data_IF_961639592735
#
_entry.id   IF_961639592735
#
_cell.length_a   1.000
_cell.length_b   1.000
_cell.length_c   1.000
_cell.angle_alpha   90.00
_cell.angle_beta   90.00
_cell.angle_gamma   90.00
#
_symmetry.space_group_name_H-M   'P 1'
#
loop_
_entity.id
_entity.type
_entity.pdbx_description
1 polymer ?
#
# COMPACT_ATOMS: atom_id res chain seq x y z
N UNK A 1 6.79 18.92 7.35
CA UNK A 1 5.92 18.42 6.35
C UNK A 1 5.80 18.36 4.34
N UNK A 2 5.83 20.25 4.47
CA UNK A 2 6.15 20.21 3.17
C UNK A 2 7.68 19.79 2.50
N UNK A 3 8.61 20.12 3.09
CA UNK A 3 9.99 19.34 2.59
C UNK A 3 9.71 17.82 2.32
N UNK A 4 8.77 16.87 3.02
CA UNK A 4 8.80 15.33 2.93
C UNK A 4 7.68 15.36 1.65
N UNK A 5 6.78 16.31 1.42
CA UNK A 5 5.91 16.24 0.74
C UNK A 5 6.52 16.15 -0.98
N UNK A 6 7.48 17.24 -1.15
CA UNK A 6 8.32 17.97 -2.52
C UNK A 6 9.22 16.58 -2.80
N UNK A 7 9.68 16.24 -1.64
CA UNK A 7 11.02 14.90 -1.80
C UNK A 7 9.80 13.28 -2.21
N UNK A 8 8.52 13.17 -1.90
CA UNK A 8 7.92 12.42 -2.72
C UNK A 8 6.78 12.80 -3.98
N UNK A 9 7.52 14.00 -4.06
CA UNK A 9 6.99 14.07 -6.59
C UNK A 9 5.50 15.38 -6.26
N UNK A 10 5.42 15.62 -5.18
CA UNK A 10 4.16 16.34 -4.74
C UNK A 10 4.54 17.77 -5.12
N UNK A 11 3.75 18.38 -5.88
CA UNK A 11 3.47 19.88 -6.25
C UNK A 11 3.19 20.71 -5.36
N UNK A 12 4.06 21.13 -3.99
CA UNK A 12 3.53 21.96 -2.98
C UNK A 12 4.84 22.77 -3.07
N UNK A 13 4.29 24.20 -2.39
CA UNK A 13 4.55 24.99 -2.66
C UNK A 13 4.05 25.57 -1.17
N UNK A 14 4.66 26.29 -0.06
CA UNK A 14 4.26 27.47 1.23
C UNK A 14 4.21 28.52 0.62
N UNK A 15 2.67 28.79 0.97
CA UNK A 15 1.68 30.18 0.01
C UNK A 15 1.09 30.64 1.95
N UNK A 16 2.02 31.57 2.58
CA UNK A 16 1.85 32.22 3.70
C UNK A 16 1.73 31.44 4.62
N UNK A 17 2.66 30.50 4.69
CA UNK A 17 2.72 29.34 5.83
C UNK A 17 1.74 27.99 5.56
N UNK A 18 1.19 28.27 4.77
CA UNK A 18 0.05 27.14 4.55
C UNK A 18 0.80 25.66 3.27
N UNK A 19 1.18 24.88 3.31
CA UNK A 19 1.25 23.90 1.84
C UNK A 19 -0.23 24.30 1.27
N UNK A 20 0.65 24.28 0.18
CA UNK A 20 -0.54 24.73 -0.75
C UNK A 20 -0.10 23.86 -2.04
N UNK A 21 -1.20 23.04 -2.81
CA UNK A 21 -0.57 22.22 -3.84
C UNK A 21 -1.33 23.47 -5.29
N UNK A 22 0.38 23.44 -6.07
CA UNK A 22 0.40 24.64 -7.07
C UNK A 22 -0.38 24.02 -8.53
N UNK A 23 -0.12 23.10 -8.38
CA UNK A 23 -1.08 21.94 -9.95
C UNK A 23 -1.65 20.76 -9.24
N UNK A 24 -2.62 19.99 -9.91
CA UNK A 24 -2.99 18.67 -9.61
C UNK A 24 -2.14 17.63 -9.91
N UNK A 25 -2.40 16.59 -8.89
CA UNK A 25 -1.82 15.38 -8.53
C UNK A 25 -2.16 14.64 -8.16
N UNK A 26 -2.25 12.93 -9.12
CA UNK A 26 -3.02 11.75 -8.76
C UNK A 26 -2.17 11.07 -8.22
N UNK A 27 -2.23 10.99 -7.01
CA UNK A 27 -1.29 9.44 -5.94
C UNK A 27 -1.11 8.34 -6.35
N UNK A 28 -2.86 7.48 -6.81
CA UNK A 28 -3.21 6.14 -7.17
C UNK A 28 -4.54 6.05 -7.74
N UNK A 29 -4.39 5.00 -8.16
CA UNK A 29 -5.79 4.99 -9.01
C UNK A 29 -6.46 3.28 -8.45
N UNK A 30 -8.04 2.94 -8.39
CA UNK A 30 -8.29 1.74 -7.96
C UNK A 30 -7.65 0.68 -8.76
N UNK A 31 -7.43 -0.61 -7.98
CA UNK A 31 -6.86 -1.20 -8.90
C UNK A 31 -5.37 -1.43 -8.88
N UNK A 32 -4.45 -0.45 -9.11
CA UNK A 32 -2.97 -0.52 -9.14
C UNK A 32 -2.57 -0.35 -7.68
N UNK A 33 -1.17 -1.50 -8.12
CA UNK A 33 -0.45 -1.66 -6.84
C UNK A 33 0.27 -0.31 -6.33
N UNK A 34 0.43 0.22 -4.78
CA UNK A 34 0.46 1.32 -4.68
C UNK A 34 2.36 1.59 -4.59
N UNK A 35 2.72 2.10 -5.28
CA UNK A 35 4.62 2.22 -4.57
C UNK A 35 4.54 2.50 -3.25
N UNK A 36 6.23 2.41 -2.68
CA UNK A 36 6.30 3.08 -1.70
C UNK A 36 6.14 4.67 -1.61
N UNK A 37 6.76 5.26 -2.26
CA UNK A 37 6.58 6.84 -2.23
C UNK A 37 4.54 7.06 -2.05
N UNK A 38 4.07 6.60 -2.75
CA UNK A 38 2.29 6.62 -2.77
C UNK A 38 2.00 6.44 -1.56
N UNK A 39 2.45 5.80 -0.84
CA UNK A 39 2.18 4.80 0.19
C UNK A 39 2.43 5.74 1.23
N UNK A 40 3.63 6.36 1.22
CA UNK A 40 3.88 7.21 2.39
C UNK A 40 3.16 8.31 2.07
N UNK A 41 2.78 8.99 0.99
CA UNK A 41 2.16 10.38 0.74
C UNK A 41 0.74 9.94 1.71
N UNK A 42 -0.25 8.73 1.24
CA UNK A 42 -1.02 8.31 1.82
C UNK A 42 -1.41 8.43 3.37
N UNK A 43 -0.40 7.99 4.02
CA UNK A 43 0.09 8.15 5.28
C UNK A 43 0.17 9.34 6.22
N UNK A 44 0.80 10.17 5.95
CA UNK A 44 1.34 11.81 5.85
C UNK A 44 -0.31 12.39 5.36
N UNK A 45 -0.89 12.53 4.92
CA UNK A 45 -2.41 13.05 4.64
C UNK A 45 -3.37 12.02 5.24
N UNK A 46 -3.09 10.78 5.99
CA UNK A 46 -4.14 10.18 6.87
C UNK A 46 -5.46 10.02 5.86
N UNK A 47 -5.49 9.11 4.78
CA UNK A 47 -5.34 8.78 4.49
C UNK A 47 -5.79 6.81 3.95
N UNK A 48 -6.29 6.23 4.60
CA UNK A 48 -6.18 4.72 4.83
C UNK A 48 -6.99 4.10 3.72
N UNK A 49 -6.44 3.88 2.96
CA UNK A 49 -6.90 2.57 1.81
C UNK A 49 -6.93 1.02 2.22
N UNK A 50 -6.46 0.42 3.10
CA UNK A 50 -6.50 -0.42 3.19
C UNK A 50 -7.23 -1.13 4.90
N UNK A 51 -8.36 -1.96 4.58
CA UNK A 51 -9.08 -2.67 5.78
C UNK A 51 -7.96 -3.55 6.44
N UNK A 52 -7.43 -3.75 7.56
CA UNK A 52 -6.87 -5.32 7.76
C UNK A 52 -8.12 -5.79 8.31
N UNK A 53 -8.03 -7.40 7.84
CA UNK A 53 -8.83 -8.49 8.45
C UNK A 53 -7.97 -9.44 8.66
N UNK A 54 -8.53 -10.22 9.71
CA UNK A 54 -8.17 -11.41 9.81
C UNK A 54 -9.07 -12.68 9.44
N UNK A 55 -8.85 -13.44 9.30
CA UNK A 55 -9.34 -14.83 8.16
C UNK A 55 -9.15 -15.94 9.45
N UNK A 56 -10.15 -16.57 10.52
CA UNK A 56 -9.44 -17.99 10.33
C UNK A 56 -9.58 -18.56 9.24
N UNK A 57 -8.50 -19.51 9.33
CA UNK A 57 -7.90 -20.74 8.62
C UNK A 57 -8.26 -21.86 8.91
N UNK A 58 -7.98 -22.12 10.37
CA UNK A 58 -8.10 -23.23 11.12
C UNK A 58 -7.73 -22.84 12.44
N UNK A 59 -9.16 -24.24 13.09
CA UNK A 59 -8.49 -24.04 14.89
C UNK A 59 -8.52 -25.30 14.97
N UNK A 60 -8.03 -25.79 15.99
CA UNK A 60 -8.09 -27.03 16.58
C UNK A 60 -8.66 -26.92 18.44
N UNK A 61 -9.54 -27.70 18.42
CA UNK A 61 -10.37 -27.77 19.61
C UNK A 61 -10.16 -29.81 19.96
N UNK A 62 -10.18 -29.43 21.98
CA UNK A 62 -9.98 -30.84 22.18
C UNK A 62 -11.14 -32.32 21.75
N UNK A 63 -12.28 -31.47 21.33
CA UNK A 63 -14.03 -32.03 21.43
C UNK A 63 -13.86 -32.67 19.73
N UNK A 64 -12.97 -31.38 18.94
CA UNK A 64 -13.36 -31.82 17.95
C UNK A 64 -11.96 -32.19 16.63
N UNK A 65 -10.93 -32.20 17.49
CA UNK A 65 -9.57 -32.24 17.06
C UNK A 65 -9.62 -30.80 15.95
N UNK A 66 -8.36 -31.14 15.01
CA UNK A 66 -8.02 -30.09 14.20
C UNK A 66 -9.29 -29.72 13.02
N UNK A 67 -9.72 -28.67 13.00
CA UNK A 67 -11.15 -28.16 11.32
C UNK A 67 -9.97 -26.90 11.04
N UNK A 68 -10.41 -27.34 9.92
CA UNK A 68 -10.05 -26.00 8.91
C UNK A 68 -11.50 -25.14 8.37
N UNK A 69 -11.58 -24.15 8.89
CA UNK A 69 -12.83 -23.01 9.39
C UNK A 69 -13.02 -21.93 7.96
N UNK A 70 -11.81 -21.62 7.25
CA UNK A 70 -11.61 -20.67 6.63
C UNK A 70 -11.42 -21.36 4.70
N UNK A 71 -11.86 -20.83 3.92
CA UNK A 71 -11.40 -21.01 2.43
C UNK A 71 -9.68 -20.49 2.45
N UNK A 72 -9.04 -21.51 1.65
CA UNK A 72 -7.21 -21.28 1.39
C UNK A 72 -7.74 -20.59 0.01
N UNK A 73 -7.26 -18.91 0.10
CA UNK A 73 -7.22 -18.30 -1.36
C UNK A 73 -5.97 -18.99 -2.36
N UNK A 74 -5.89 -19.54 -2.68
CA UNK A 74 -4.94 -20.37 -3.73
C UNK A 74 -4.06 -18.52 -4.48
N UNK A 75 -3.24 -18.57 -4.35
CA UNK A 75 -2.57 -16.85 -4.83
C UNK A 75 -2.33 -16.86 -6.13
N UNK A 76 -2.92 -16.32 -7.27
CA UNK A 76 -3.07 -15.49 -8.35
C UNK A 76 -1.33 -15.27 -8.88
N UNK A 77 -0.36 -15.92 -9.59
CA UNK A 77 0.65 -15.96 -9.67
C UNK A 77 1.02 -14.49 -9.77
N UNK A 78 1.74 -13.64 -8.87
CA UNK A 78 1.95 -11.74 -9.70
C UNK A 78 3.39 -12.32 -10.73
N UNK A 79 3.40 -11.93 -11.59
CA UNK A 79 4.44 -12.27 -12.80
C UNK A 79 5.45 -11.05 -12.24
N UNK A 80 6.32 -12.06 -11.94
CA UNK A 80 7.81 -11.63 -12.00
C UNK A 80 8.40 -10.83 -13.02
N UNK A 81 8.84 -9.71 -13.05
CA UNK A 81 9.47 -9.24 -14.40
C UNK A 81 10.89 -9.62 -14.29
N UNK A 82 12.11 -10.27 -15.00
CA UNK A 82 13.11 -11.17 -14.72
C UNK A 82 13.70 -9.54 -14.50
N UNK A 83 14.44 -9.20 -13.37
CA UNK A 83 15.69 -8.47 -12.95
C UNK A 83 16.76 -9.03 -14.12
N UNK A 84 17.37 -8.33 -15.37
CA UNK A 84 18.73 -9.01 -15.75
C UNK A 84 19.91 -7.95 -15.09
N UNK A 85 20.58 -9.12 -14.75
CA UNK A 85 21.79 -8.91 -13.53
C UNK A 85 22.92 -8.95 -15.28
N UNK A 86 22.93 -7.25 -15.29
CA UNK A 86 24.53 -7.22 -15.50
C UNK A 86 25.88 -7.18 -14.98
N UNK A 87 26.76 -8.09 -15.07
CA UNK A 87 27.65 -8.70 -14.72
C UNK A 87 28.81 -7.22 -15.77
N UNK A 88 29.39 -6.21 -15.34
CA UNK A 88 30.85 -6.75 -15.71
C UNK A 88 31.65 -7.70 -15.34
#
# INVERSE_FOLDING_TARGET
MEPQLRKLGLPTQLQKGVITLYSDFVVCTAGDKLTPDQSRILKLLEKTLATFRVTLIAQWTPERHFEVVGATKTKSKVPRTPTAHKTP
#
